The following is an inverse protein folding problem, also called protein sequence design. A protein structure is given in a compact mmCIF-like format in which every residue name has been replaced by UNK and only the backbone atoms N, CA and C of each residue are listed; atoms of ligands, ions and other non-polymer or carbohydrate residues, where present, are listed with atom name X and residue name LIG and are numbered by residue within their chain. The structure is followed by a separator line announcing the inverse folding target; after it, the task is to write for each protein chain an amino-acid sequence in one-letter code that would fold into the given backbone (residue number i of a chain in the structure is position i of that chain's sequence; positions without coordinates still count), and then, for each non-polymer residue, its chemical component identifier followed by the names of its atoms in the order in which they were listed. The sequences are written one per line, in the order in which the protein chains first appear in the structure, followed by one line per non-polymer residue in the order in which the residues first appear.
data_IF_910370643007
#
_entry.id   IF_910370643007
#
_cell.length_a   1.000
_cell.length_b   1.000
_cell.length_c   1.000
_cell.angle_alpha   90.00
_cell.angle_beta   90.00
_cell.angle_gamma   90.00
#
_symmetry.space_group_name_H-M   'P 1'
#
loop_
_entity.id
_entity.type
_entity.pdbx_description
1 polymer ?
#
# COMPACT_ATOMS: atom_id res chain seq x y z
N UNK A 1 -8.13 -66.33 8.93
CA UNK A 1 -9.07 -65.51 9.50
C UNK A 1 -7.86 -64.09 8.89
N UNK A 2 -7.91 -63.04 7.94
CA UNK A 2 -7.58 -61.97 7.45
C UNK A 2 -7.99 -60.91 8.76
N UNK A 3 -7.15 -60.34 9.56
CA UNK A 3 -7.58 -59.28 10.41
C UNK A 3 -7.59 -57.79 9.28
N UNK A 4 -7.92 -56.72 9.14
CA UNK A 4 -8.24 -55.75 8.35
C UNK A 4 -8.34 -54.48 9.85
N UNK A 5 -7.41 -53.64 9.73
CA UNK A 5 -7.41 -52.33 10.33
C UNK A 5 -6.51 -52.15 11.06
N UNK A 6 -5.86 -50.73 10.62
CA UNK A 6 -6.85 -49.69 9.62
C UNK A 6 -5.29 -48.56 10.34
N UNK A 7 -5.28 -47.60 9.16
CA UNK A 7 -4.02 -46.40 9.31
C UNK A 7 -4.31 -45.37 10.23
N UNK A 8 -3.12 -44.87 11.07
CA UNK A 8 -3.27 -43.76 12.03
C UNK A 8 -3.16 -42.58 10.95
N UNK A 9 -4.68 -41.64 11.21
CA UNK A 9 -4.73 -40.94 10.94
C UNK A 9 -3.71 -39.23 10.87
N UNK A 10 -3.74 -38.40 9.80
CA UNK A 10 -3.08 -37.47 9.43
C UNK A 10 -2.87 -36.49 10.75
N UNK A 11 -2.07 -35.94 10.98
CA UNK A 11 -1.59 -34.55 11.49
C UNK A 11 -2.26 -33.59 10.58
N UNK A 12 -3.05 -32.66 10.69
CA UNK A 12 -3.00 -31.21 10.34
C UNK A 12 -2.87 -30.77 11.21
N UNK A 13 -1.69 -30.09 9.83
CA UNK A 13 -0.55 -28.88 10.78
C UNK A 13 -1.78 -27.71 10.96
N UNK A 14 -1.76 -27.22 12.26
CA UNK A 14 -2.79 -26.06 12.01
C UNK A 14 -2.36 -24.74 11.21
N UNK A 15 -2.96 -24.06 10.69
CA UNK A 15 -2.47 -22.96 9.72
C UNK A 15 -1.80 -22.06 10.83
N UNK A 16 -0.55 -21.90 10.47
CA UNK A 16 0.42 -20.38 11.12
C UNK A 16 -0.84 -19.12 11.15
N UNK A 17 -1.31 -18.77 12.06
CA UNK A 17 -1.81 -17.97 12.00
C UNK A 17 -0.73 -16.83 11.65
N UNK A 18 -0.68 -15.78 10.77
CA UNK A 18 -0.03 -14.88 10.08
C UNK A 18 -0.65 -13.67 11.07
N UNK A 19 -0.10 -13.45 12.04
CA UNK A 19 -0.25 -11.71 12.28
C UNK A 19 -0.23 -10.79 11.84
N UNK A 20 -1.52 -9.70 11.11
CA UNK A 20 -1.28 -8.68 10.50
C UNK A 20 -0.49 -7.60 11.37
N UNK A 21 0.91 -7.59 10.99
CA UNK A 21 1.29 -6.04 11.38
C UNK A 21 0.89 -4.81 10.84
N UNK A 22 0.30 -3.95 11.46
CA UNK A 22 -0.41 -2.87 10.80
C UNK A 22 0.72 -1.74 11.19
N UNK A 23 1.05 -1.13 10.24
CA UNK A 23 2.07 0.07 10.41
C UNK A 23 1.18 1.73 10.30
N UNK A 24 1.48 2.09 11.46
CA UNK A 24 1.18 3.63 11.14
C UNK A 24 2.23 4.31 10.81
N UNK A 25 1.39 5.44 10.02
CA UNK A 25 2.87 6.31 9.26
C UNK A 25 2.70 7.48 10.54
N UNK A 26 4.24 8.00 11.19
CA UNK A 26 3.84 8.83 11.91
C UNK A 26 4.51 9.84 11.10
N UNK A 27 4.05 11.06 11.23
CA UNK A 27 4.75 12.47 10.47
C UNK A 27 6.14 12.31 10.61
N UNK A 28 7.20 12.49 9.51
CA UNK A 28 8.38 12.74 9.71
C UNK A 28 8.63 14.21 10.15
N UNK A 29 9.48 14.10 11.10
CA UNK A 29 9.91 16.26 11.13
C UNK A 29 10.07 16.98 9.88
N UNK A 30 10.11 17.90 9.69
CA UNK A 30 9.76 18.71 8.83
C UNK A 30 11.38 19.44 8.63
N UNK A 31 12.30 18.42 8.33
CA UNK A 31 13.75 18.73 8.43
C UNK A 31 14.49 18.05 7.95
N UNK A 32 14.77 17.48 5.81
CA UNK A 32 15.32 17.44 5.46
C UNK A 32 15.51 17.99 3.57
N UNK A 33 16.50 18.32 3.49
CA UNK A 33 16.97 18.84 2.11
C UNK A 33 16.50 17.49 0.74
N UNK A 34 15.22 17.43 0.37
CA UNK A 34 15.08 16.42 -0.68
C UNK A 34 15.41 17.51 -1.76
N UNK A 35 16.17 16.77 -2.94
CA UNK A 35 16.43 17.43 -4.05
C UNK A 35 14.49 17.32 -4.95
N UNK A 36 14.77 18.34 -5.29
CA UNK A 36 13.57 18.60 -6.49
C UNK A 36 12.91 17.77 -7.60
N UNK A 37 12.01 17.38 -7.51
CA UNK A 37 11.30 16.31 -8.70
C UNK A 37 11.21 14.82 -8.22
N UNK A 38 10.49 14.54 -7.01
CA UNK A 38 10.16 12.94 -7.08
C UNK A 38 8.95 13.00 -8.01
N UNK A 39 9.05 11.92 -8.52
CA UNK A 39 8.01 11.70 -9.64
C UNK A 39 6.72 10.54 -8.92
N UNK A 40 7.45 10.17 -7.80
CA UNK A 40 6.32 9.48 -6.83
C UNK A 40 6.29 7.91 -7.33
N UNK A 41 5.57 6.83 -6.79
CA UNK A 41 5.26 5.74 -7.24
C UNK A 41 4.21 5.06 -8.15
N UNK A 42 3.61 4.29 -9.02
CA UNK A 42 2.39 4.69 -9.40
C UNK A 42 1.62 3.55 -8.98
N UNK A 43 0.38 3.96 -8.41
CA UNK A 43 -0.87 3.30 -8.06
C UNK A 43 -1.88 3.23 -8.78
N UNK A 44 -2.81 1.86 -8.38
CA UNK A 44 -3.82 1.35 -8.91
C UNK A 44 -5.01 1.46 -7.40
N UNK A 45 -6.25 1.90 -8.11
CA UNK A 45 -7.19 1.54 -7.21
C UNK A 45 -7.67 0.29 -7.34
N UNK A 46 -8.00 -0.58 -6.37
CA UNK A 46 -8.60 -1.79 -6.27
C UNK A 46 -10.38 -1.65 -6.57
N UNK A 47 -10.94 -2.27 -7.07
CA UNK A 47 -11.96 -2.76 -7.72
C UNK A 47 -13.06 -3.16 -6.05
N UNK A 48 -12.32 -2.95 -5.07
CA UNK A 48 -13.57 -2.91 -3.79
C UNK A 48 -13.83 -1.88 -2.71
N UNK A 49 -14.99 -1.48 -2.29
CA UNK A 49 -15.30 -0.22 -1.59
C UNK A 49 -14.79 -0.44 0.18
N UNK A 50 -13.72 0.34 0.51
CA UNK A 50 -14.00 0.70 2.41
C UNK A 50 -15.10 0.92 2.84
N UNK A 51 -14.65 2.59 3.80
CA UNK A 51 -15.77 3.01 4.60
C UNK A 51 -15.94 4.02 3.25
N UNK A 52 -16.97 5.32 3.73
CA UNK A 52 -16.99 6.27 3.02
C UNK A 52 -16.29 7.20 3.18
N UNK A 53 -15.33 7.49 1.78
CA UNK A 53 -14.43 8.81 2.48
C UNK A 53 -13.03 7.99 2.58
N UNK A 54 -13.21 6.40 2.78
CA UNK A 54 -11.92 5.41 2.63
C UNK A 54 -11.96 5.18 1.35
N UNK A 55 -10.79 4.39 1.10
CA UNK A 55 -10.17 3.81 -0.31
C UNK A 55 -8.93 3.36 0.06
N UNK A 56 -8.36 1.91 -1.14
CA UNK A 56 -7.43 1.42 -0.76
C UNK A 56 -6.24 1.99 -2.26
N UNK A 57 -5.17 2.15 -2.25
CA UNK A 57 -4.42 2.18 -3.13
C UNK A 57 -3.09 1.06 -3.80
N UNK A 58 -2.92 0.19 -4.58
CA UNK A 58 -2.10 -0.43 -4.58
C UNK A 58 -1.08 -0.38 -4.93
N UNK A 59 0.56 -0.51 -4.72
CA UNK A 59 1.61 -0.01 -5.50
C UNK A 59 1.81 -1.00 -6.69
N UNK A 60 2.15 -0.17 -7.92
CA UNK A 60 2.52 -1.08 -8.42
C UNK A 60 3.99 -0.84 -9.71
N UNK A 61 4.50 -0.04 -8.87
CA UNK A 61 5.78 -0.21 -9.00
C UNK A 61 7.22 0.05 -8.49
N UNK A 62 8.13 -1.05 -8.44
CA UNK A 62 9.35 -0.91 -7.74
C UNK A 62 9.84 0.23 -7.59
N UNK A 63 9.81 1.89 -9.00
CA UNK A 63 10.52 2.70 -8.95
C UNK A 63 10.54 3.55 -7.75
N UNK A 64 12.07 3.78 -7.81
CA UNK A 64 12.57 4.46 -6.28
C UNK A 64 11.51 6.44 -6.43
N UNK A 65 10.87 5.77 -5.67
CA UNK A 65 10.02 7.55 -4.96
C UNK A 65 11.20 8.08 -3.58
N UNK A 66 11.35 9.44 -3.55
CA UNK A 66 12.05 9.47 -2.20
C UNK A 66 11.33 9.27 -1.34
N UNK A 67 12.10 8.40 -0.18
CA UNK A 67 11.51 8.49 1.48
C UNK A 67 10.02 7.94 1.29
N UNK A 68 9.90 6.93 0.29
CA UNK A 68 9.19 5.89 0.34
C UNK A 68 9.95 4.73 0.31
N UNK A 69 10.93 4.87 1.29
CA UNK A 69 11.80 3.52 0.91
C UNK A 69 11.27 2.36 1.61
N UNK A 70 10.01 2.43 3.02
CA UNK A 70 9.35 1.67 3.37
C UNK A 70 8.25 1.05 2.54
N UNK A 71 8.03 1.29 1.38
CA UNK A 71 6.80 1.18 0.54
C UNK A 71 7.13 0.47 -0.34
N UNK A 72 6.85 -0.78 -0.50
CA UNK A 72 7.33 -1.57 -1.77
C UNK A 72 6.21 -1.86 -2.78
N UNK A 73 6.25 -2.14 -4.04
CA UNK A 73 5.35 -2.78 -5.29
C UNK A 73 4.48 -3.96 -4.41
N UNK A 74 3.58 -4.22 -5.19
CA UNK A 74 2.50 -4.90 -4.07
C UNK A 74 1.73 -4.38 -2.82
N UNK A 75 2.21 -3.85 -2.30
CA UNK A 75 1.58 -3.09 -0.93
C UNK A 75 0.76 -2.02 -1.19
N UNK A 76 -0.36 -2.28 -0.30
CA UNK A 76 -1.74 -1.37 -0.38
C UNK A 76 -1.73 -0.96 0.77
N UNK A 77 -1.75 0.55 0.49
CA UNK A 77 -2.00 1.63 1.30
C UNK A 77 -3.81 1.82 1.44
N UNK A 78 -4.33 1.98 2.54
CA UNK A 78 -5.32 2.49 3.21
C UNK A 78 -5.08 4.10 3.40
N UNK A 79 -6.00 4.77 2.42
CA UNK A 79 -6.07 6.12 2.38
C UNK A 79 -6.99 7.03 2.73
N UNK A 80 -7.49 8.08 3.32
CA UNK A 80 -8.99 8.73 3.10
C UNK A 80 -8.58 9.77 2.09
N UNK A 81 -9.38 9.90 1.47
CA UNK A 81 -10.05 11.06 0.77
C UNK A 81 -10.07 12.58 0.89
N UNK A 82 -9.23 13.42 0.84
CA UNK A 82 -9.13 14.42 1.43
C UNK A 82 -7.85 15.24 0.43
N UNK A 83 -7.83 16.89 0.32
CA UNK A 83 -7.33 17.46 -0.73
C UNK A 83 -6.08 18.42 -0.24
N UNK A 84 -6.25 17.93 1.19
CA UNK A 84 -4.68 18.85 2.04
C UNK A 84 -4.09 17.72 2.58
N UNK A 85 -2.94 17.88 2.68
CA UNK A 85 -1.70 17.23 3.90
C UNK A 85 -0.63 18.30 4.27
N UNK A 86 -0.31 17.40 5.38
CA UNK A 86 1.27 18.44 6.09
C UNK A 86 2.51 17.09 5.46
N UNK A 87 3.38 18.54 5.79
CA UNK A 87 5.07 18.11 5.34
C UNK A 87 5.42 16.40 5.80
N UNK A 88 5.67 15.69 4.92
CA UNK A 88 6.04 14.44 5.98
C UNK A 88 5.13 13.48 5.52
N UNK A 89 4.12 13.52 5.36
CA UNK A 89 2.59 12.79 5.25
C UNK A 89 2.85 12.09 3.91
N UNK A 90 2.45 10.47 4.03
CA UNK A 90 2.50 9.90 2.64
C UNK A 90 1.05 10.18 1.76
N UNK A 91 0.53 10.79 0.71
CA UNK A 91 -0.29 11.19 0.18
C UNK A 91 -0.40 10.22 -1.90
N UNK A 92 -1.61 10.33 -1.81
CA UNK A 92 -2.26 9.66 -2.89
C UNK A 92 -2.26 11.22 -3.90
N UNK A 93 -1.34 11.27 -5.31
CA UNK A 93 -1.99 12.62 -5.80
C UNK A 93 -2.23 12.22 -7.60
N UNK A 94 -3.15 12.88 -7.99
CA UNK A 94 -3.59 11.90 -9.63
C UNK A 94 -2.98 13.46 -10.53
N UNK A 95 -2.71 12.96 -11.34
CA UNK A 95 -1.49 13.60 -12.24
C UNK A 95 -2.30 14.28 -13.28
N UNK A 96 -1.94 15.54 -14.25
CA UNK A 96 -2.91 15.87 -15.93
C UNK A 96 -3.55 14.59 -16.66
N UNK A 97 -2.28 13.61 -16.25
CA UNK A 97 -2.53 12.21 -17.19
C UNK A 97 -4.02 11.48 -17.02
N UNK A 98 -4.24 12.01 -15.44
CA UNK A 98 -5.16 11.00 -14.96
C UNK A 98 -4.50 10.17 -14.43
N UNK A 99 -2.86 9.33 -14.28
CA UNK A 99 -2.28 8.83 -13.38
C UNK A 99 -2.23 8.92 -12.26
N UNK A 100 -2.14 8.04 -11.12
CA UNK A 100 -2.39 8.16 -9.23
C UNK A 100 -0.81 7.79 -9.45
N UNK A 101 -0.54 8.82 -8.05
CA UNK A 101 0.97 8.64 -7.56
C UNK A 101 0.85 8.55 -5.85
N UNK A 102 1.66 7.29 -5.28
CA UNK A 102 2.21 7.79 -4.07
C UNK A 102 3.21 8.56 -4.58
N UNK A 103 2.92 9.78 -3.23
CA UNK A 103 4.51 10.11 -2.69
C UNK A 103 4.79 11.04 -0.94
N UNK A 104 5.70 11.08 -0.72
CA UNK A 104 5.32 11.86 0.66
C UNK A 104 5.42 13.06 0.18
N UNK A 105 4.51 14.15 0.47
CA UNK A 105 4.01 15.67 0.57
C UNK A 105 5.41 16.12 1.40
N UNK A 106 5.84 17.28 0.46
CA UNK A 106 6.90 18.17 1.11
C UNK A 106 6.04 19.65 1.18
N UNK A 107 6.51 20.34 2.11
CA UNK A 107 6.42 22.16 2.29
C UNK A 107 6.38 22.85 0.89
N UNK A 108 6.99 22.83 -0.02
CA UNK A 108 7.17 22.83 -1.78
C UNK A 108 5.98 22.47 -2.57
N UNK A 109 5.22 21.61 -1.77
CA UNK A 109 4.05 21.23 -2.88
C UNK A 109 4.11 19.72 -3.67
N UNK A 110 3.34 19.76 -4.28
CA UNK A 110 2.99 18.12 -4.62
C UNK A 110 3.54 18.48 -6.18
N UNK A 111 3.62 19.59 -6.77
CA UNK A 111 4.36 20.12 -8.06
C UNK A 111 3.28 20.14 -9.01
N UNK A 112 3.37 21.03 -9.98
CA UNK A 112 2.41 21.75 -10.77
C UNK A 112 1.63 20.27 -11.77
N UNK A 113 0.50 20.30 -12.09
CA UNK A 113 -0.10 20.05 -12.56
C UNK A 113 -0.64 18.68 -11.68
N UNK A 114 -0.38 18.43 -10.54
CA UNK A 114 -0.68 17.91 -9.75
C UNK A 114 -2.20 17.83 -8.52
N UNK A 115 -2.77 16.88 -8.25
CA UNK A 115 -3.76 16.99 -7.20
C UNK A 115 -3.71 16.21 -6.32
N UNK A 116 -3.89 16.50 -4.72
CA UNK A 116 -4.44 15.76 -3.55
C UNK A 116 -5.76 14.77 -3.96
N UNK A 117 -5.81 13.59 -4.00
CA UNK A 117 -6.85 12.49 -4.21
C UNK A 117 -6.90 12.53 -2.74
N UNK A 118 -6.00 12.40 -1.79
CA UNK A 118 -5.85 11.17 -0.48
C UNK A 118 -4.79 11.20 0.39
N UNK A 119 -4.81 10.68 1.50
CA UNK A 119 -3.96 11.19 2.54
C UNK A 119 -3.31 9.23 2.86
N UNK A 120 -2.80 8.39 2.89
CA UNK A 120 -2.59 7.37 3.41
C UNK A 120 -1.96 7.26 5.08
N UNK A 121 -3.22 6.28 5.80
CA UNK A 121 -3.26 6.29 6.83
C UNK A 121 -2.71 5.54 7.53
N UNK A 122 -2.79 4.24 6.87
CA UNK A 122 -1.90 3.16 6.83
C UNK A 122 -1.26 2.04 5.87
N UNK A 123 -0.44 1.65 5.86
CA UNK A 123 0.33 0.07 5.37
C UNK A 123 -0.31 -1.00 5.57
N UNK A 124 -0.48 -1.91 4.26
CA UNK A 124 -0.98 -3.00 4.88
C UNK A 124 -0.54 -3.95 3.56
N UNK A 125 0.37 -5.14 4.57
CA UNK A 125 0.95 -6.02 3.48
C UNK A 125 0.03 -7.40 2.86
N UNK A 126 -1.20 -6.87 3.50
CA UNK A 126 -1.64 -8.24 3.81
C UNK A 126 -2.88 -8.07 2.80
N UNK A 127 -3.60 -7.18 2.12
CA UNK A 127 -4.04 -6.90 0.55
C UNK A 127 -2.72 -7.53 -1.02
N UNK A 128 -2.74 -8.69 -0.65
CA UNK A 128 -1.78 -9.30 -1.85
C UNK A 128 -2.70 -9.36 -2.82
N UNK A 129 -2.36 -8.97 -4.31
CA UNK A 129 -3.81 -9.36 -4.96
C UNK A 129 -4.31 -10.58 -5.14
N UNK A 130 -5.72 -11.03 -5.35
CA UNK A 130 -5.60 -12.33 -5.52
C UNK A 130 -4.37 -12.73 -6.39
N UNK A 131 -3.93 -13.80 -5.75
CA UNK A 131 -2.62 -14.34 -6.28
C UNK A 131 -3.81 -15.52 -7.47
N UNK A 132 -4.14 -14.63 -8.66
CA UNK A 132 -3.98 -14.93 -9.85
C UNK A 132 -2.77 -15.28 -10.84
N UNK A 133 -1.88 -16.60 -10.25
CA UNK A 133 -1.19 -17.14 -10.83
C UNK A 133 -1.70 -19.10 -10.02
N UNK A 134 -2.77 -19.88 -10.33
CA UNK A 134 -2.04 -20.86 -10.78
C UNK A 134 -1.00 -21.36 -10.92
N UNK A 135 0.15 -22.06 -9.86
CA UNK A 135 0.95 -23.18 -10.42
C UNK A 135 0.38 -24.32 -10.36
N UNK A 136 0.08 -24.96 -11.43
CA UNK A 136 0.15 -26.16 -11.79
C UNK A 136 1.57 -26.60 -12.06
#
# INVERSE_FOLDING_TARGET
MRQHRSKPTSAVESPRQTTAQIIQFKPRPASADFPPLDMGREVTLPDFKLMPGIFAARVNDEGGGDGLDDILAGDTLVCQRDDAAEPGEIVIVQTLAGKLLVKRYDSRGIGSGRRIVGRALYLSRFFGAPADKEEA
#
